data_IF_733364220983
#
_entry.id   IF_733364220983
#
_cell.length_a   1.000
_cell.length_b   1.000
_cell.length_c   1.000
_cell.angle_alpha   90.00
_cell.angle_beta   90.00
_cell.angle_gamma   90.00
#
_symmetry.space_group_name_H-M   'P 1'
#
loop_
_entity.id
_entity.type
_entity.pdbx_description
1 polymer ?
#
# COMPACT_ATOMS: atom_id res chain seq x y z
N UNK A 1 1.67 -5.10 27.96
CA UNK A 1 1.39 -4.68 26.47
C UNK A 1 1.77 -5.71 25.56
N UNK A 2 1.33 -6.01 24.86
CA UNK A 2 2.18 -7.72 23.83
C UNK A 2 2.18 -6.60 22.66
N UNK A 3 3.72 -7.04 22.37
CA UNK A 3 4.15 -7.13 20.93
C UNK A 3 3.64 -7.49 19.76
N UNK A 4 3.10 -6.46 19.23
CA UNK A 4 2.14 -7.17 17.72
C UNK A 4 3.60 -6.97 16.80
N UNK A 5 4.25 -8.43 16.97
CA UNK A 5 4.56 -8.92 15.59
C UNK A 5 4.09 -8.09 14.04
N UNK A 6 5.12 -7.40 13.83
CA UNK A 6 4.60 -7.25 12.46
C UNK A 6 5.41 -8.18 11.41
N UNK A 7 4.59 -9.36 11.34
CA UNK A 7 4.69 -10.33 11.04
C UNK A 7 4.56 -9.99 8.90
N UNK A 8 5.50 -10.61 8.62
CA UNK A 8 6.16 -10.22 7.00
C UNK A 8 4.93 -10.87 6.58
N UNK A 9 3.72 -9.95 5.89
CA UNK A 9 2.67 -10.55 5.16
C UNK A 9 3.52 -10.68 3.72
N UNK A 10 3.75 -12.15 3.07
CA UNK A 10 4.30 -12.64 2.01
C UNK A 10 2.61 -13.03 1.13
N UNK A 11 2.89 -12.51 0.20
CA UNK A 11 2.31 -12.58 -1.13
C UNK A 11 1.59 -13.91 -1.23
N UNK A 12 2.33 -15.29 -0.46
CA UNK A 12 1.91 -16.63 -0.38
C UNK A 12 -0.34 -16.37 0.11
N UNK A 13 -0.23 -15.33 0.94
CA UNK A 13 -1.66 -15.47 1.67
C UNK A 13 -2.59 -15.08 1.27
N UNK A 14 -2.57 -15.31 -0.45
CA UNK A 14 -3.68 -14.74 -1.72
C UNK A 14 -4.23 -15.74 -2.03
N UNK A 15 -5.41 -16.35 -1.28
CA UNK A 15 -6.20 -17.71 -1.52
C UNK A 15 -6.90 -17.64 -3.04
N UNK A 16 -7.60 -16.22 -3.41
CA UNK A 16 -8.89 -16.01 -4.62
C UNK A 16 -7.75 -15.78 -5.60
N UNK A 17 -8.17 -15.91 -6.95
CA UNK A 17 -7.91 -14.91 -8.25
C UNK A 17 -7.76 -13.52 -8.23
N UNK A 18 -8.93 -13.36 -7.44
CA UNK A 18 -9.77 -11.56 -7.22
C UNK A 18 -8.52 -11.40 -6.13
N UNK A 19 -8.01 -11.64 -4.94
CA UNK A 19 -7.27 -10.95 -4.19
C UNK A 19 -5.86 -10.91 -4.78
N UNK A 20 -6.01 -11.55 -5.63
CA UNK A 20 -4.59 -11.33 -6.91
C UNK A 20 -4.04 -10.39 -7.62
N UNK A 21 -5.53 -10.70 -8.42
CA UNK A 21 -5.89 -9.61 -9.78
C UNK A 21 -6.32 -8.00 -8.59
N UNK A 22 -6.59 -8.05 -7.45
CA UNK A 22 -6.99 -6.57 -6.49
C UNK A 22 -5.72 -6.24 -6.26
N UNK A 23 -4.73 -6.81 -5.82
CA UNK A 23 -3.09 -6.58 -4.82
C UNK A 23 -2.63 -6.04 -6.43
N UNK A 24 -2.44 -7.01 -7.56
CA UNK A 24 -1.85 -6.50 -8.86
C UNK A 24 -1.88 -5.42 -9.26
N UNK A 25 -3.15 -4.77 -8.99
CA UNK A 25 -3.88 -3.50 -9.68
C UNK A 25 -3.24 -2.43 -8.97
N UNK A 26 -3.36 -2.54 -7.57
CA UNK A 26 -2.91 -1.78 -6.46
C UNK A 26 -1.52 -1.75 -6.96
N UNK A 27 -1.10 -2.27 -6.73
CA UNK A 27 0.44 -2.11 -6.82
C UNK A 27 0.61 -1.65 -7.39
N UNK A 28 0.31 -2.02 -9.06
CA UNK A 28 1.05 -1.12 -10.26
C UNK A 28 0.85 0.24 -10.03
N UNK A 29 -0.97 0.77 -9.46
CA UNK A 29 -1.10 2.05 -9.36
C UNK A 29 0.16 3.17 -8.11
N UNK A 30 0.16 2.50 -7.22
CA UNK A 30 1.68 2.59 -6.13
C UNK A 30 2.51 2.84 -7.45
N UNK A 31 2.92 1.93 -7.32
CA UNK A 31 4.10 2.09 -8.15
C UNK A 31 4.57 3.32 -9.28
N UNK A 32 2.93 3.71 -10.12
CA UNK A 32 3.42 4.35 -10.76
C UNK A 32 2.90 5.96 -10.22
N UNK A 33 2.04 5.98 -9.22
CA UNK A 33 1.59 7.05 -9.59
C UNK A 33 2.33 7.64 -8.26
N UNK A 34 2.93 6.81 -7.09
CA UNK A 34 3.89 7.41 -5.82
C UNK A 34 5.01 8.09 -6.52
N UNK A 35 5.87 7.66 -7.46
CA UNK A 35 6.96 8.19 -8.04
C UNK A 35 6.60 9.61 -8.63
N UNK A 36 5.61 9.44 -9.11
CA UNK A 36 5.09 10.88 -10.08
C UNK A 36 4.64 12.04 -8.62
N UNK A 37 4.33 12.05 -7.59
CA UNK A 37 3.86 12.57 -6.67
C UNK A 37 5.19 13.60 -6.77
N UNK A 38 4.22 15.24 -6.30
CA UNK A 38 4.78 16.39 -6.13
C UNK A 38 5.93 16.82 -5.21
N UNK A 39 5.31 15.86 -3.69
CA UNK A 39 5.40 16.18 -2.69
C UNK A 39 5.20 14.97 -1.52
N UNK A 40 5.79 14.86 -0.42
CA UNK A 40 5.42 13.44 0.34
C UNK A 40 4.13 13.88 0.67
N UNK A 41 3.38 14.79 0.89
CA UNK A 41 2.33 15.37 1.06
C UNK A 41 1.11 15.01 0.20
N UNK A 42 1.23 15.11 -1.58
CA UNK A 42 1.00 14.50 -2.73
C UNK A 42 1.03 12.97 -2.74
N UNK A 43 1.95 12.56 -2.05
CA UNK A 43 1.99 10.89 -2.35
C UNK A 43 1.03 10.34 -1.23
N UNK A 44 1.14 10.81 0.24
CA UNK A 44 -0.02 10.65 1.09
C UNK A 44 -1.61 10.33 0.35
N UNK A 45 -1.85 11.78 -0.08
CA UNK A 45 -3.45 12.29 -0.79
C UNK A 45 -3.15 10.72 -1.43
N UNK A 46 -2.40 11.06 -2.84
CA UNK A 46 -2.63 9.76 -3.47
C UNK A 46 -2.95 7.92 -3.13
N UNK A 47 -2.17 7.69 -1.74
CA UNK A 47 -2.73 6.71 -1.09
C UNK A 47 -3.46 6.44 -0.72
N UNK A 48 -4.06 7.67 0.24
CA UNK A 48 -5.51 7.84 0.94
C UNK A 48 -6.71 7.54 -0.40
N UNK A 49 -6.43 8.20 -1.05
CA UNK A 49 -7.22 7.97 -2.37
C UNK A 49 -7.63 6.34 -3.13
N UNK A 50 -6.37 5.69 -2.77
CA UNK A 50 -5.95 4.02 -3.58
C UNK A 50 -6.92 3.34 -2.23
N UNK A 51 -6.04 3.71 -1.22
CA UNK A 51 -6.80 3.12 0.18
C UNK A 51 -8.36 3.33 0.30
N UNK A 52 -9.30 4.21 0.13
CA UNK A 52 -10.52 4.25 -0.32
C UNK A 52 -10.89 3.73 -1.43
N UNK A 53 -11.14 3.97 -2.56
CA UNK A 53 -11.04 3.46 -3.75
C UNK A 53 -11.43 1.99 -3.64
N UNK A 54 -9.86 1.40 -2.76
CA UNK A 54 -9.82 -0.06 -3.15
C UNK A 54 -10.43 -0.98 -1.64
N UNK A 55 -10.99 -0.04 -0.95
CA UNK A 55 -11.80 -0.80 0.73
C UNK A 55 -13.05 -1.24 0.41
N UNK A 56 -13.59 -0.99 -0.49
CA UNK A 56 -14.93 -1.24 -0.80
C UNK A 56 -14.73 -2.97 -1.72
N UNK A 57 -13.84 -2.97 -2.37
CA UNK A 57 -13.49 -4.00 -3.03
C UNK A 57 -12.24 -5.24 -2.40
N UNK A 58 -11.81 -4.93 -1.60
CA UNK A 58 -11.20 -5.67 -0.35
C UNK A 58 -11.97 -6.74 -0.01
N UNK A 59 -11.92 -7.96 0.11
CA UNK A 59 -12.78 -8.96 0.53
C UNK A 59 -13.06 -9.40 2.44
N UNK A 60 -11.23 -8.70 2.45
CA UNK A 60 -10.78 -9.20 3.93
C UNK A 60 -10.31 -7.73 4.31
N UNK A 61 -9.95 -7.52 5.78
CA UNK A 61 -9.45 -6.39 6.37
C UNK A 61 -7.99 -6.62 6.33
N UNK A 62 -7.74 -7.87 6.06
CA UNK A 62 -6.22 -8.28 5.79
C UNK A 62 -5.61 -8.01 4.71
N UNK A 63 -6.52 -7.94 3.45
CA UNK A 63 -5.84 -7.67 2.43
C UNK A 63 -5.93 -6.13 2.54
N UNK A 64 -6.35 -5.47 3.00
CA UNK A 64 -6.81 -3.97 2.75
C UNK A 64 -5.45 -3.34 3.97
N UNK A 65 -5.33 -4.08 5.29
CA UNK A 65 -3.85 -3.83 5.85
C UNK A 65 -2.95 -4.19 5.32
N UNK A 66 -2.84 -5.01 4.02
CA UNK A 66 -1.58 -5.15 3.25
C UNK A 66 -1.31 -4.23 2.21
N UNK A 67 -2.41 -4.00 1.80
CA UNK A 67 -2.66 -2.73 0.57
C UNK A 67 -1.84 -1.37 0.95
N UNK A 68 -2.45 -1.11 2.23
CA UNK A 68 -2.13 -0.01 3.24
C UNK A 68 -0.76 0.08 3.36
N UNK A 69 -0.49 -1.46 3.83
CA UNK A 69 0.91 -1.20 4.11
C UNK A 69 2.30 -1.39 3.20
N UNK A 70 1.86 -2.23 2.03
CA UNK A 70 2.37 -1.46 0.97
C UNK A 70 2.68 0.12 0.55
N UNK A 71 1.94 0.48 -0.28
CA UNK A 71 1.53 2.12 -0.24
C UNK A 71 2.66 3.07 0.60
N UNK A 72 2.52 2.51 2.20
CA UNK A 72 3.37 3.62 3.13
C UNK A 72 4.58 3.04 2.69
N UNK A 73 4.99 1.96 2.51
CA UNK A 73 6.23 1.55 2.42
C UNK A 73 7.09 2.49 1.33
N UNK A 74 6.20 2.58 0.48
CA UNK A 74 6.60 2.68 -1.06
C UNK A 74 6.93 4.57 -0.97
N UNK A 75 6.25 4.96 -0.48
CA UNK A 75 5.99 6.40 0.07
C UNK A 75 7.59 6.23 0.96
N UNK A 76 7.77 5.42 2.06
CA UNK A 76 9.32 5.15 2.75
C UNK A 76 10.01 5.35 2.02
N UNK A 77 10.35 4.07 1.05
CA UNK A 77 11.59 4.10 0.26
C UNK A 77 11.87 5.45 -0.65
N UNK A 78 10.64 5.87 -1.53
CA UNK A 78 10.95 6.46 -2.69
C UNK A 78 11.32 8.02 -2.02
N UNK A 79 11.53 8.10 -0.60
CA UNK A 79 11.67 9.85 0.13
C UNK A 79 12.42 9.51 1.00
N UNK A 80 13.15 8.11 1.36
CA UNK A 80 13.57 7.96 2.90
C UNK A 80 15.61 8.32 2.26
N UNK A 81 15.83 9.01 0.91
CA UNK A 81 16.85 9.64 0.24
C UNK A 81 16.58 10.92 -0.02
N UNK A 82 15.61 12.04 0.28
CA UNK A 82 14.94 12.89 0.10
C UNK A 82 15.09 13.87 1.33
N UNK A 83 16.46 13.97 1.60
CA UNK A 83 17.35 14.91 2.84
C UNK A 83 16.04 16.44 2.34
N UNK A 84 14.77 16.55 2.27
CA UNK A 84 14.12 17.81 2.46
C UNK A 84 14.04 17.77 4.19
N UNK A 85 13.68 18.39 4.85
CA UNK A 85 12.81 19.02 6.18
C UNK A 85 11.64 19.37 6.49
#
# INVERSE_FOLDING_TARGET
MGDKSTGHLKEEHFSTSREKELTARYFRYVDERIPAAKSIEHAQEICAELNQAFRDECISEILHDFLEYHCTTTIAEHWAGSNEP
#
